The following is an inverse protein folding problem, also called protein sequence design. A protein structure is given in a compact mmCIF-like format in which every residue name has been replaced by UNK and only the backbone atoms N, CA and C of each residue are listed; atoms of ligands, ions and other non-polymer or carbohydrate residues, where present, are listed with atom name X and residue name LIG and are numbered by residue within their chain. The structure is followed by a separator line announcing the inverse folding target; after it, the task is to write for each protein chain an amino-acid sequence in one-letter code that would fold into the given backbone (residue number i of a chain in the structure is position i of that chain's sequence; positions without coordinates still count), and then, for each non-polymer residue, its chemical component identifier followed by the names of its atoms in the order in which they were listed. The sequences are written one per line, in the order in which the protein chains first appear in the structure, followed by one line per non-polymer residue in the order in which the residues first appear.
data_IF_191771857049
#
_entry.id   IF_191771857049
#
_cell.length_a   1.000
_cell.length_b   1.000
_cell.length_c   1.000
_cell.angle_alpha   90.00
_cell.angle_beta   90.00
_cell.angle_gamma   90.00
#
_symmetry.space_group_name_H-M   'P 1'
#
loop_
_entity.id
_entity.type
_entity.pdbx_description
1 polymer ?
#
# COMPACT_ATOMS: atom_id res chain seq x y z
N UNK A 1 8.66 -2.28 15.50
CA UNK A 1 10.18 -2.17 15.69
C UNK A 1 11.29 -0.98 16.16
N UNK A 2 10.86 -0.30 16.39
CA UNK A 2 11.45 0.50 17.59
C UNK A 2 11.42 0.56 18.99
N UNK A 3 11.02 -0.26 19.72
CA UNK A 3 11.00 -0.69 21.00
C UNK A 3 12.46 -1.92 21.00
N UNK A 4 12.74 -2.31 20.28
CA UNK A 4 14.18 -2.81 20.36
C UNK A 4 15.57 -1.63 19.81
N UNK A 5 16.02 -2.06 21.41
CA UNK A 5 17.19 -0.97 21.43
C UNK A 5 18.20 -0.55 20.24
N UNK A 6 18.35 -2.12 19.42
CA UNK A 6 19.67 -2.12 18.38
C UNK A 6 18.42 -1.88 16.61
N UNK A 7 17.38 -1.71 17.01
CA UNK A 7 16.52 -0.97 15.52
C UNK A 7 16.57 0.27 15.80
N UNK A 8 17.00 1.30 17.03
CA UNK A 8 16.93 3.04 17.04
C UNK A 8 17.55 3.47 15.85
N UNK A 9 19.03 3.29 15.65
CA UNK A 9 19.53 3.60 14.23
C UNK A 9 18.50 3.68 13.03
N UNK A 10 17.77 2.27 12.59
CA UNK A 10 16.73 2.07 11.61
C UNK A 10 15.65 3.22 11.58
N UNK A 11 15.07 3.31 12.73
CA UNK A 11 13.90 4.31 13.24
C UNK A 11 13.96 5.22 11.99
N UNK A 12 14.70 5.92 11.31
CA UNK A 12 14.02 6.59 10.11
C UNK A 12 13.97 6.23 8.84
N UNK A 13 14.30 5.01 8.80
CA UNK A 13 13.87 3.81 7.90
C UNK A 13 12.46 3.10 7.96
N UNK A 14 11.89 3.02 9.27
CA UNK A 14 10.70 2.70 9.34
C UNK A 14 9.77 2.60 8.50
N UNK A 15 8.73 2.13 8.22
CA UNK A 15 7.72 2.29 7.54
C UNK A 15 7.05 3.06 7.77
N UNK A 16 6.50 4.14 8.49
CA UNK A 16 6.21 5.27 8.60
C UNK A 16 6.77 6.61 8.24
N UNK A 17 8.11 6.50 8.49
CA UNK A 17 9.05 7.51 8.17
C UNK A 17 9.49 7.50 6.83
N UNK A 18 9.58 6.53 6.04
CA UNK A 18 9.79 5.93 4.44
C UNK A 18 8.41 6.83 4.08
N UNK A 19 7.41 6.26 4.25
CA UNK A 19 5.57 7.20 4.01
C UNK A 19 6.34 8.24 4.14
N UNK A 20 6.10 9.34 5.09
CA UNK A 20 6.51 10.48 5.46
C UNK A 20 7.55 11.41 4.13
N UNK A 21 8.93 10.23 4.38
CA UNK A 21 9.56 10.98 3.01
C UNK A 21 9.05 10.88 1.33
N UNK A 22 8.48 9.97 1.45
CA UNK A 22 7.44 9.50 -0.11
C UNK A 22 6.63 11.08 -0.05
N UNK A 23 5.74 11.46 0.70
CA UNK A 23 4.59 12.48 0.65
C UNK A 23 5.72 13.50 0.43
N UNK A 24 6.76 13.70 0.89
CA UNK A 24 7.33 15.75 0.77
C UNK A 24 8.01 14.93 -0.24
N UNK A 25 8.72 13.90 -1.14
CA UNK A 25 9.22 13.87 -2.36
C UNK A 25 8.28 13.87 -3.58
N UNK A 26 6.92 12.93 -3.46
CA UNK A 26 5.62 13.42 -4.06
C UNK A 26 4.39 14.08 -3.73
N UNK A 27 4.65 15.58 -3.36
CA UNK A 27 3.31 16.20 -2.85
C UNK A 27 2.10 16.15 -3.69
N UNK A 28 2.13 15.79 -5.05
CA UNK A 28 0.98 15.50 -5.36
C UNK A 28 0.46 14.15 -5.77
N UNK A 29 0.60 13.24 -4.96
CA UNK A 29 0.24 11.92 -4.90
C UNK A 29 0.20 11.38 -3.46
N UNK A 30 -0.78 10.87 -3.35
CA UNK A 30 -1.29 9.95 -2.08
C UNK A 30 0.03 8.83 -1.72
N UNK A 31 0.45 8.77 -0.88
CA UNK A 31 1.28 7.36 -0.32
C UNK A 31 0.00 6.33 0.72
N UNK A 32 0.14 5.53 0.10
CA UNK A 32 -0.62 4.56 0.56
C UNK A 32 0.08 3.14 0.72
N UNK A 33 0.48 3.15 2.07
CA UNK A 33 1.06 2.00 2.95
C UNK A 33 0.39 0.52 3.35
N UNK A 34 0.56 -0.50 2.85
CA UNK A 34 -0.19 -1.62 2.84
C UNK A 34 0.84 -2.52 3.59
N UNK A 35 0.30 -2.58 4.61
CA UNK A 35 0.48 -3.68 6.25
C UNK A 35 0.07 -5.25 6.07
N UNK A 36 1.39 -6.70 6.39
CA UNK A 36 0.84 -7.48 5.93
C UNK A 36 -0.48 -8.09 7.19
N UNK A 37 -1.21 -8.58 6.86
CA UNK A 37 -2.56 -8.59 7.37
C UNK A 37 -2.05 -9.81 9.16
N UNK A 38 -0.77 -10.31 8.62
CA UNK A 38 -0.22 -11.02 9.63
C UNK A 38 1.42 -11.28 10.11
N UNK A 39 1.90 -11.43 11.25
CA UNK A 39 3.52 -11.58 11.62
C UNK A 39 3.39 -13.18 11.90
N UNK A 40 3.93 -14.24 11.01
CA UNK A 40 3.98 -15.78 11.46
C UNK A 40 5.47 -15.62 12.41
N UNK A 41 5.53 -16.49 13.13
CA UNK A 41 6.72 -16.33 14.50
C UNK A 41 7.32 -15.12 14.50
N UNK A 42 6.45 -14.12 14.59
CA UNK A 42 6.96 -12.56 14.51
C UNK A 42 8.31 -11.99 13.64
N UNK A 43 8.54 -13.05 12.57
CA UNK A 43 9.41 -12.81 11.76
C UNK A 43 9.27 -12.70 10.49
N UNK A 44 8.65 -13.27 10.03
CA UNK A 44 7.18 -13.39 8.48
C UNK A 44 6.57 -12.78 8.44
N UNK A 45 6.77 -11.39 7.34
CA UNK A 45 5.31 -10.64 6.83
C UNK A 45 4.67 -11.44 6.16
N UNK A 46 2.79 -12.14 6.51
CA UNK A 46 2.07 -12.88 5.44
C UNK A 46 1.20 -11.57 5.09
N UNK A 47 1.11 -11.72 3.75
CA UNK A 47 -0.16 -11.03 3.03
C UNK A 47 -1.15 -12.03 2.62
N UNK A 48 -1.76 -12.92 3.22
CA UNK A 48 -3.04 -13.36 3.01
C UNK A 48 -3.88 -13.35 2.02
N UNK A 49 -4.48 -11.98 2.45
CA UNK A 49 -5.60 -10.83 1.55
C UNK A 49 -5.18 -11.12 0.02
N UNK A 50 -3.79 -11.28 -0.20
CA UNK A 50 -3.41 -11.38 -1.49
C UNK A 50 -2.82 -12.70 -1.54
N UNK A 51 -2.23 -13.56 -0.99
CA UNK A 51 -1.46 -14.45 -1.31
C UNK A 51 -1.60 -15.02 -0.55
N UNK A 52 -1.50 -16.60 -0.47
CA UNK A 52 -1.19 -17.66 0.24
C UNK A 52 -0.03 -17.98 0.75
N UNK A 53 0.37 -18.48 1.83
CA UNK A 53 1.85 -18.44 2.28
C UNK A 53 1.63 -19.95 3.00
N UNK A 54 2.82 -20.64 3.06
CA UNK A 54 2.91 -22.44 3.46
C UNK A 54 3.40 -22.14 5.17
N UNK A 55 3.69 -22.97 5.36
CA UNK A 55 4.18 -23.05 6.96
C UNK A 55 5.91 -22.28 6.95
N UNK A 56 6.68 -22.58 5.92
CA UNK A 56 8.09 -21.50 5.82
C UNK A 56 7.73 -20.54 5.47
N UNK A 57 6.47 -19.54 5.39
CA UNK A 57 6.30 -18.06 4.96
C UNK A 57 6.43 -18.11 3.18
N UNK A 58 6.88 -19.14 2.83
CA UNK A 58 6.82 -19.34 1.30
C UNK A 58 5.64 -18.95 0.28
N UNK A 59 5.58 -18.27 -0.86
CA UNK A 59 4.24 -18.38 -1.06
C UNK A 59 3.70 -19.29 -2.04
N UNK A 60 2.58 -19.32 -2.19
CA UNK A 60 1.41 -20.37 -3.04
C UNK A 60 0.72 -19.76 -3.95
N UNK A 61 1.31 -19.65 -5.19
CA UNK A 61 0.66 -18.71 -6.05
C UNK A 61 -0.56 -18.82 -6.46
N UNK A 62 -1.59 -18.42 -7.19
CA UNK A 62 -2.90 -18.92 -7.98
C UNK A 62 -3.13 -17.69 -9.29
N UNK A 63 -3.90 -18.05 -9.85
CA UNK A 63 -4.38 -17.44 -10.69
C UNK A 63 -6.12 -16.72 -10.96
N UNK A 64 -6.73 -16.81 -9.64
CA UNK A 64 -7.41 -16.93 -9.50
C UNK A 64 -7.70 -14.92 -9.29
N UNK A 65 -7.26 -14.42 -9.51
CA UNK A 65 -7.75 -13.32 -9.80
C UNK A 65 -8.21 -12.22 -8.52
N UNK A 66 -8.04 -13.16 -7.44
CA UNK A 66 -8.40 -12.50 -6.16
C UNK A 66 -7.61 -11.51 -5.53
N UNK A 67 -5.88 -11.31 -5.33
CA UNK A 67 -5.46 -10.42 -5.49
C UNK A 67 -5.43 -9.09 -5.50
N UNK A 68 -6.28 -9.29 -6.89
CA UNK A 68 -6.52 -7.70 -7.59
C UNK A 68 -7.87 -7.32 -7.15
N UNK A 69 -9.01 -8.31 -6.92
CA UNK A 69 -10.35 -7.64 -6.33
C UNK A 69 -9.87 -7.17 -5.06
N UNK A 70 -9.46 -7.35 -4.37
CA UNK A 70 -8.52 -7.19 -2.82
C UNK A 70 -8.02 -6.10 -2.51
N UNK A 71 -6.67 -5.69 -3.68
CA UNK A 71 -6.45 -4.59 -3.99
C UNK A 71 -7.21 -3.18 -4.33
N UNK A 72 -8.03 -3.29 -5.55
CA UNK A 72 -9.07 -2.57 -5.84
C UNK A 72 -10.19 -2.14 -4.73
N UNK A 73 -10.56 -3.53 -4.09
CA UNK A 73 -11.53 -3.04 -2.84
C UNK A 73 -10.85 -2.51 -1.54
N UNK A 74 -9.92 -2.68 -1.23
CA UNK A 74 -8.71 -1.91 -0.38
C UNK A 74 -8.49 -0.42 -0.66
N UNK A 75 -8.57 -0.34 -2.22
CA UNK A 75 -7.70 1.50 -2.56
C UNK A 75 -9.55 2.02 -2.71
N UNK A 76 -10.54 1.53 -3.12
CA UNK A 76 -11.96 2.49 -3.06
C UNK A 76 -12.34 2.61 -1.83
N UNK A 77 -12.27 1.55 -0.66
CA UNK A 77 -12.27 1.89 0.60
C UNK A 77 -11.53 2.84 1.33
N UNK A 78 -10.32 2.83 1.10
CA UNK A 78 -9.30 3.87 1.61
C UNK A 78 -9.78 5.32 1.01
N UNK A 79 -10.11 5.53 0.10
CA UNK A 79 -10.67 6.58 -1.05
C UNK A 79 -11.54 7.58 -0.34
N UNK A 80 -13.11 6.52 0.12
CA UNK A 80 -13.94 6.21 0.52
C UNK A 80 -13.95 7.09 2.17
N UNK A 81 -13.04 6.26 2.95
CA UNK A 81 -12.97 6.56 3.92
C UNK A 81 -12.21 8.54 4.16
N UNK A 82 -11.02 8.59 2.97
CA UNK A 82 -10.59 9.99 2.97
C UNK A 82 -11.42 11.06 2.62
N UNK A 83 -12.48 10.57 1.87
CA UNK A 83 -13.47 11.56 1.00
C UNK A 83 -14.32 12.07 2.53
N UNK A 84 -14.55 11.15 3.45
CA UNK A 84 -15.47 11.11 4.34
C UNK A 84 -15.29 12.16 5.53
N UNK A 85 -13.67 11.97 5.79
CA UNK A 85 -12.74 12.83 6.67
C UNK A 85 -13.00 14.00 6.26
N UNK A 86 -12.55 14.49 4.83
CA UNK A 86 -12.50 16.07 4.14
C UNK A 86 -13.78 16.28 4.59
N UNK A 87 -14.79 15.81 3.84
CA UNK A 87 -16.26 16.55 3.89
C UNK A 87 -17.20 16.42 5.45
N UNK A 88 -16.22 16.05 6.51
CA UNK A 88 -16.54 15.92 7.47
C UNK A 88 -15.81 17.60 8.49
N UNK A 89 -14.68 17.46 8.01
CA UNK A 89 -13.93 18.62 8.42
C UNK A 89 -14.44 19.80 8.18
N UNK A 90 -14.90 19.92 6.63
CA UNK A 90 -15.64 20.81 5.88
C UNK A 90 -16.83 21.45 6.82
N UNK A 91 -17.25 20.76 7.04
CA UNK A 91 -18.91 20.88 7.53
C UNK A 91 -18.22 21.45 8.84
N UNK A 92 -17.35 20.73 9.55
CA UNK A 92 -16.92 21.31 11.20
C UNK A 92 -16.64 23.08 10.48
N UNK A 93 -15.87 23.56 9.89
CA UNK A 93 -15.46 25.03 9.68
C UNK A 93 -16.30 25.85 9.17
N UNK A 94 -17.25 24.99 9.15
CA UNK A 94 -18.62 26.07 8.08
C UNK A 94 -19.54 26.35 9.28
N UNK A 95 -19.38 25.93 10.63
CA UNK A 95 -20.27 26.66 11.90
C UNK A 95 -19.16 27.11 12.46
N UNK A 96 -19.39 28.44 13.19
CA UNK A 96 -19.11 29.07 13.70
C UNK A 96 -17.79 29.94 13.94
N UNK A 97 -16.65 30.65 13.96
CA UNK A 97 -15.82 31.42 14.65
C UNK A 97 -16.84 31.71 15.89
N UNK A 98 -15.58 31.38 16.97
CA UNK A 98 -15.87 31.29 18.71
C UNK A 98 -16.00 30.08 18.93
N UNK A 99 -15.45 28.81 19.02
CA UNK A 99 -15.31 28.41 20.29
C UNK A 99 -13.48 27.76 20.56
N UNK A 100 -13.07 27.53 21.63
CA UNK A 100 -11.68 27.11 21.75
C UNK A 100 -11.18 25.69 21.32
N UNK A 101 -9.97 25.45 20.98
CA UNK A 101 -9.26 24.27 20.18
C UNK A 101 -9.87 23.05 21.54
N UNK A 102 -10.72 22.55 21.02
CA UNK A 102 -10.81 20.82 21.85
C UNK A 102 -10.18 20.14 20.86
N UNK A 103 -8.94 19.62 21.43
CA UNK A 103 -8.16 18.41 20.70
C UNK A 103 -9.29 16.97 20.13
N UNK A 104 -9.29 16.94 19.01
CA UNK A 104 -9.62 16.27 18.54
C UNK A 104 -9.11 14.80 18.70
N UNK A 105 -8.82 13.63 19.58
CA UNK A 105 -8.49 12.26 19.58
C UNK A 105 -8.98 11.78 18.33
N UNK A 106 -7.93 11.66 17.44
CA UNK A 106 -8.67 10.27 16.14
C UNK A 106 -9.09 8.90 17.12
N UNK A 107 -9.77 8.45 16.06
CA UNK A 107 -10.01 6.77 17.06
C UNK A 107 -8.75 6.16 16.59
N UNK A 108 -8.30 5.62 17.28
CA UNK A 108 -6.99 4.68 17.84
C UNK A 108 -7.56 3.17 17.26
N UNK A 109 -7.65 2.86 15.92
CA UNK A 109 -7.70 1.68 15.95
C UNK A 109 -6.58 0.82 16.28
N UNK A 110 -6.78 0.52 17.41
CA UNK A 110 -5.40 -0.71 17.61
C UNK A 110 -5.27 -1.61 16.72
N UNK A 111 -4.28 -1.75 16.24
CA UNK A 111 -3.87 -3.01 15.61
C UNK A 111 -2.99 -3.78 16.58
N UNK A 112 -3.18 -5.29 16.77
CA UNK A 112 -2.75 -5.83 17.66
C UNK A 112 -1.72 -6.73 17.25
N UNK A 113 -0.60 -5.96 16.05
CA UNK A 113 0.71 -6.26 16.21
C UNK A 113 1.66 -5.45 16.14
N UNK A 114 1.58 -5.94 18.02
CA UNK A 114 3.50 -5.52 18.75
C UNK A 114 3.78 -3.91 18.78
N UNK A 115 3.38 -3.42 18.87
CA UNK A 115 4.05 -1.84 19.14
C UNK A 115 3.10 -1.45 20.33
N UNK A 116 3.51 -0.84 22.01
CA UNK A 116 2.86 -0.48 22.47
C UNK A 116 2.65 1.40 22.39
N UNK A 117 1.18 1.97 22.77
CA UNK A 117 1.24 3.28 22.55
C UNK A 117 2.04 4.26 23.34
N UNK A 118 3.08 5.07 22.79
CA UNK A 118 3.91 5.82 23.38
C UNK A 118 3.63 7.08 23.27
N UNK A 119 2.69 7.50 23.38
CA UNK A 119 1.82 9.46 22.92
C UNK A 119 3.30 10.17 23.25
N UNK A 120 3.53 10.51 21.91
CA UNK A 120 4.11 11.62 21.82
C UNK A 120 3.76 12.67 20.72
N UNK A 121 3.37 14.05 21.24
CA UNK A 121 2.62 14.89 20.28
C UNK A 121 3.62 15.75 19.31
N UNK A 122 2.88 15.13 17.91
CA UNK A 122 3.66 15.84 16.88
C UNK A 122 2.82 17.07 16.47
N UNK A 123 3.70 18.48 16.80
CA UNK A 123 2.70 19.57 16.57
C UNK A 123 2.71 19.67 14.70
N UNK A 124 1.57 20.20 14.28
CA UNK A 124 1.22 19.94 13.48
C UNK A 124 1.30 21.23 12.91
N UNK A 125 2.15 21.50 12.04
CA UNK A 125 2.53 23.00 11.06
C UNK A 125 2.17 23.17 10.05
N UNK A 126 1.15 24.08 9.69
CA UNK A 126 -0.06 24.69 8.65
C UNK A 126 0.04 24.38 7.23
N UNK A 127 -0.42 23.17 6.84
CA UNK A 127 -0.69 23.17 5.34
C UNK A 127 -1.70 24.25 4.60
N UNK A 128 -1.52 24.86 3.82
CA UNK A 128 -2.13 26.28 3.44
C UNK A 128 -3.42 25.44 2.09
N UNK A 129 -4.52 25.87 2.52
CA UNK A 129 -5.82 25.80 1.40
C UNK A 129 -5.77 25.93 0.30
N UNK A 130 -4.80 25.05 -0.77
CA UNK A 130 -5.27 25.21 -2.11
C UNK A 130 -6.27 23.89 -2.10
N UNK A 131 -7.62 24.40 -2.65
CA UNK A 131 -8.59 24.06 -3.12
C UNK A 131 -7.90 22.25 -3.99
N UNK A 132 -7.93 20.98 -2.94
CA UNK A 132 -7.29 19.84 -3.68
C UNK A 132 -9.16 18.99 -4.04
N UNK A 133 -9.16 19.37 -5.22
CA UNK A 133 -10.48 18.28 -5.87
C UNK A 133 -10.14 17.02 -5.96
N UNK A 134 -10.79 16.14 -4.80
CA UNK A 134 -10.63 15.12 -4.93
C UNK A 134 -11.23 13.89 -5.84
N UNK A 135 -11.04 13.54 -6.62
CA UNK A 135 -11.40 12.44 -7.50
C UNK A 135 -11.81 11.11 -6.88
N UNK A 136 -13.41 10.60 -6.72
CA UNK A 136 -13.51 9.31 -6.57
C UNK A 136 -13.07 8.67 -7.50
N UNK A 137 -12.85 7.28 -6.38
CA UNK A 137 -12.17 5.86 -7.09
C UNK A 137 -13.06 5.10 -8.33
N UNK A 138 -14.31 5.79 -8.16
CA UNK A 138 -15.82 5.10 -9.00
C UNK A 138 -15.44 5.56 -10.22
N UNK A 139 -14.67 6.59 -10.81
CA UNK A 139 -13.78 7.48 -11.92
C UNK A 139 -12.90 6.22 -12.53
N UNK A 140 -13.60 5.57 -13.20
CA UNK A 140 -12.32 4.59 -14.28
C UNK A 140 -12.27 5.89 -14.91
N UNK A 141 -10.58 6.13 -14.92
CA UNK A 141 -9.95 6.74 -15.86
C UNK A 141 -9.21 7.89 -15.36
N UNK A 142 -9.43 8.35 -14.35
CA UNK A 142 -9.68 9.54 -13.68
C UNK A 142 -8.38 9.76 -12.79
N UNK A 143 -7.59 8.49 -11.94
CA UNK A 143 -6.49 8.99 -11.23
C UNK A 143 -5.59 7.40 -11.56
N UNK A 144 -4.13 7.21 -11.81
CA UNK A 144 -3.40 6.32 -12.34
C UNK A 144 -2.73 6.31 -10.94
N UNK A 145 -2.09 5.05 -10.57
CA UNK A 145 -0.97 5.06 -9.63
C UNK A 145 0.52 4.15 -9.74
N UNK A 146 1.06 3.87 -8.47
CA UNK A 146 2.36 3.30 -8.85
C UNK A 146 2.42 1.95 -7.45
N UNK A 147 2.34 1.09 -8.07
CA UNK A 147 2.74 -0.19 -7.00
C UNK A 147 4.28 -0.41 -6.47
N UNK A 148 4.30 -0.63 -5.50
CA UNK A 148 6.28 -0.95 -5.08
C UNK A 148 5.56 -1.84 -4.06
N UNK A 149 6.45 -2.91 -3.96
CA UNK A 149 6.63 -3.97 -3.56
C UNK A 149 8.32 -3.85 -3.12
N UNK A 150 8.44 -3.95 -1.92
CA UNK A 150 9.18 -3.90 -0.51
C UNK A 150 9.66 -5.60 0.05
N UNK A 151 10.75 -5.98 -0.07
CA UNK A 151 11.00 -7.37 0.69
C UNK A 151 9.79 -8.19 0.50
N UNK A 152 9.16 -8.78 1.29
CA UNK A 152 7.87 -9.43 1.25
C UNK A 152 6.57 -9.21 0.32
N UNK A 153 6.81 -7.74 -0.04
CA UNK A 153 5.86 -7.01 -0.58
C UNK A 153 5.78 -7.40 -2.12
N UNK A 154 7.21 -7.66 -2.69
CA UNK A 154 7.08 -8.57 -3.66
C UNK A 154 6.38 -9.37 -4.22
N UNK A 155 6.47 -10.38 -3.32
CA UNK A 155 5.66 -11.68 -3.16
C UNK A 155 4.26 -11.09 -3.69
N UNK A 156 3.73 -10.38 -3.57
CA UNK A 156 2.18 -9.77 -3.44
C UNK A 156 2.31 -9.07 -5.01
N UNK A 157 3.21 -8.70 -5.02
CA UNK A 157 3.32 -8.07 -6.92
C UNK A 157 3.42 -9.03 -7.87
N UNK A 158 4.45 -10.46 -7.41
CA UNK A 158 4.33 -11.53 -8.37
C UNK A 158 3.20 -12.14 -8.55
N UNK A 159 2.58 -12.23 -7.50
CA UNK A 159 0.82 -12.96 -7.25
C UNK A 159 -0.33 -11.96 -8.38
N UNK A 160 0.45 -10.89 -8.48
CA UNK A 160 -0.69 -10.37 -9.34
C UNK A 160 -0.44 -10.27 -10.78
N UNK A 161 1.30 -10.93 -10.59
CA UNK A 161 1.59 -11.32 -12.26
C UNK A 161 1.09 -12.31 -12.75
N UNK A 162 1.06 -13.30 -11.65
CA UNK A 162 0.40 -14.87 -12.24
C UNK A 162 -1.31 -14.62 -12.24
N UNK A 163 -1.89 -13.86 -12.17
CA UNK A 163 -3.48 -13.29 -12.01
C UNK A 163 -3.74 -12.84 -13.24
N UNK A 164 -2.83 -11.81 -13.45
CA UNK A 164 -3.08 -10.96 -14.58
C UNK A 164 -3.91 -11.10 -15.72
N UNK A 165 -3.40 -12.85 -16.23
CA UNK A 165 -4.38 -13.31 -17.71
C UNK A 165 -5.83 -13.31 -17.39
N UNK A 166 -6.10 -13.91 -16.06
CA UNK A 166 -7.47 -13.97 -15.61
C UNK A 166 -8.53 -12.87 -14.83
N UNK A 167 -7.56 -12.13 -14.35
CA UNK A 167 -7.81 -10.62 -13.92
C UNK A 167 -8.35 -9.45 -15.18
N UNK A 168 -7.51 -9.76 -16.38
CA UNK A 168 -7.69 -9.14 -17.87
C UNK A 168 -9.33 -9.31 -18.39
N UNK A 169 -9.68 -10.33 -18.00
CA UNK A 169 -11.08 -11.03 -18.77
C UNK A 169 -11.91 -10.45 -18.12
N UNK A 170 -11.90 -9.58 -15.95
CA UNK A 170 -12.94 -9.04 -15.89
C UNK A 170 -13.04 -7.36 -16.26
N UNK A 171 -14.16 -6.84 -16.65
CA UNK A 171 -14.02 -5.56 -17.41
C UNK A 171 -13.67 -4.34 -16.33
N UNK A 172 -14.14 -4.50 -15.35
CA UNK A 172 -13.91 -3.61 -14.01
C UNK A 172 -12.18 -3.60 -13.47
N UNK A 173 -11.86 -5.49 -13.35
CA UNK A 173 -10.57 -5.27 -12.62
C UNK A 173 -9.47 -4.65 -14.11
N UNK A 174 -9.88 -5.38 -15.52
CA UNK A 174 -9.23 -4.53 -16.18
C UNK A 174 -9.39 -3.22 -16.58
N UNK A 175 -10.23 -2.41 -16.04
CA UNK A 175 -10.06 -0.94 -16.39
C UNK A 175 -9.39 -0.22 -15.13
N UNK A 176 -9.18 -1.05 -13.71
CA UNK A 176 -8.38 -1.04 -12.37
C UNK A 176 -7.09 -0.94 -13.04
N UNK A 177 -6.87 -2.46 -13.62
CA UNK A 177 -5.21 -2.83 -14.14
C UNK A 177 -4.57 -2.03 -14.74
N UNK A 178 -5.16 -1.46 -15.69
CA UNK A 178 -5.13 0.23 -16.36
C UNK A 178 -4.36 1.47 -16.07
N UNK A 179 -5.11 1.44 -14.79
CA UNK A 179 -4.17 2.99 -13.94
C UNK A 179 -3.10 2.40 -13.30
N UNK A 180 -2.58 1.63 -13.05
CA UNK A 180 -1.32 0.80 -13.16
C UNK A 180 -0.25 1.83 -14.25
N UNK A 181 0.60 2.49 -13.36
CA UNK A 181 1.33 3.24 -14.51
C UNK A 181 2.58 2.58 -14.30
N UNK A 182 3.15 1.99 -13.43
CA UNK A 182 4.54 1.39 -12.91
C UNK A 182 4.37 0.42 -11.76
N UNK A 183 5.14 -0.45 -11.74
CA UNK A 183 5.61 -0.93 -10.97
C UNK A 183 7.32 -1.78 -10.12
N UNK A 184 7.27 -1.50 -9.11
CA UNK A 184 8.91 -1.57 -8.45
C UNK A 184 9.07 -2.67 -8.17
N UNK A 185 10.26 -3.28 -7.66
CA UNK A 185 10.22 -4.45 -7.26
C UNK A 185 11.57 -4.00 -6.45
N UNK A 186 11.93 -3.81 -5.28
CA UNK A 186 12.77 -3.64 -4.43
C UNK A 186 13.27 -4.80 -3.08
N UNK A 187 14.55 -4.94 -3.48
CA UNK A 187 14.87 -6.00 -3.04
C UNK A 187 14.50 -7.22 -2.23
N UNK A 188 13.28 -7.58 -3.37
CA UNK A 188 12.81 -8.44 -3.09
C UNK A 188 13.07 -10.15 -2.99
N UNK A 189 12.43 -10.62 -2.22
CA UNK A 189 13.14 -12.26 -1.27
C UNK A 189 11.86 -12.85 -0.75
N UNK A 190 12.22 -14.20 -0.97
CA UNK A 190 11.26 -15.07 0.47
C UNK A 190 12.06 -16.70 0.69
N UNK A 191 11.70 -17.23 1.46
CA UNK A 191 12.09 -18.29 2.31
C UNK A 191 12.16 -19.48 0.75
N UNK A 192 11.09 -19.43 -0.01
CA UNK A 192 10.95 -20.35 -1.24
C UNK A 192 12.23 -20.80 -1.96
N UNK A 193 12.51 -22.28 -2.35
CA UNK A 193 13.39 -22.23 -3.49
C UNK A 193 13.09 -22.03 -5.15
N UNK A 194 11.63 -21.70 -4.97
CA UNK A 194 11.68 -21.14 -6.90
C UNK A 194 10.59 -19.65 -6.28
N UNK A 195 9.83 -19.21 -7.82
CA UNK A 195 9.24 -18.08 -8.07
C UNK A 195 9.63 -16.91 -7.20
N UNK A 196 10.76 -16.85 -6.79
CA UNK A 196 11.32 -15.59 -6.51
C UNK A 196 11.20 -14.58 -7.08
N UNK A 197 11.15 -14.69 -8.78
CA UNK A 197 11.15 -13.69 -9.67
C UNK A 197 10.27 -14.35 -10.72
N UNK A 198 9.07 -14.03 -11.42
CA UNK A 198 8.56 -14.28 -12.48
C UNK A 198 9.16 -14.69 -13.73
N UNK A 199 9.82 -15.98 -13.73
CA UNK A 199 10.29 -16.18 -15.57
C UNK A 199 9.49 -17.04 -16.42
N UNK A 200 7.82 -17.09 -16.17
CA UNK A 200 7.19 -17.72 -16.87
C UNK A 200 6.97 -17.14 -18.22
N UNK A 201 7.27 -17.41 -19.29
CA UNK A 201 6.93 -16.63 -20.21
C UNK A 201 5.62 -16.16 -20.96
N UNK A 202 4.59 -17.07 -20.27
CA UNK A 202 3.29 -16.96 -20.83
C UNK A 202 2.65 -15.93 -20.25
N UNK A 203 3.20 -15.56 -18.24
CA UNK A 203 3.04 -14.51 -17.91
C UNK A 203 3.68 -12.89 -18.41
N UNK A 204 5.24 -13.10 -18.59
CA UNK A 204 5.81 -12.05 -18.85
C UNK A 204 4.69 -11.19 -20.40
N UNK A 205 4.33 -12.41 -20.99
CA UNK A 205 4.17 -11.73 -22.44
C UNK A 205 2.67 -11.26 -22.06
N UNK A 206 1.98 -11.47 -21.43
CA UNK A 206 0.60 -11.29 -20.60
C UNK A 206 0.95 -9.63 -19.79
N UNK A 207 2.23 -9.56 -19.64
CA UNK A 207 2.23 -8.41 -18.36
C UNK A 207 3.03 -7.19 -19.59
N UNK A 208 3.67 -7.69 -20.40
CA UNK A 208 4.12 -6.81 -21.69
C UNK A 208 3.35 -6.15 -22.35
N UNK A 209 2.27 -6.47 -22.82
CA UNK A 209 1.18 -5.99 -23.09
C UNK A 209 0.14 -5.11 -22.73
N UNK A 210 0.26 -4.45 -21.19
CA UNK A 210 -0.21 -4.02 -20.00
C UNK A 210 0.14 -2.64 -20.92
N UNK A 211 1.61 -2.36 -21.16
CA UNK A 211 2.27 -0.96 -21.36
C UNK A 211 2.72 -0.72 -19.78
N UNK A 212 2.57 -1.37 -18.60
CA UNK A 212 2.79 -0.89 -17.13
C UNK A 212 4.37 -0.82 -17.41
N UNK A 213 5.34 0.31 -16.76
CA UNK A 213 6.38 0.52 -16.80
C UNK A 213 7.18 -0.65 -15.44
N UNK A 214 7.94 -0.65 -15.41
CA UNK A 214 8.89 -2.20 -14.98
C UNK A 214 10.13 -1.54 -14.13
N UNK A 215 10.25 -1.69 -13.40
CA UNK A 215 11.78 -1.36 -12.59
C UNK A 215 11.36 -2.53 -11.38
N UNK A 216 13.09 -3.18 -11.38
CA UNK A 216 13.73 -4.20 -9.98
C UNK A 216 14.80 -3.26 -9.95
N UNK A 217 15.13 -3.10 -8.56
CA UNK A 217 16.64 -3.28 -7.68
C UNK A 217 16.87 -3.98 -7.16
N UNK A 218 18.04 -4.64 -6.92
CA UNK A 218 18.40 -5.24 -5.66
C UNK A 218 19.50 -4.98 -5.09
N UNK A 219 19.87 -4.36 -3.82
CA UNK A 219 20.52 -3.73 -3.33
C UNK A 219 21.50 -5.03 -3.21
N UNK A 220 23.01 -4.75 -4.00
CA UNK A 220 23.89 -5.24 -3.81
C UNK A 220 25.10 -4.83 -2.29
N UNK A 221 25.12 -5.30 -2.04
CA UNK A 221 26.07 -5.30 -0.57
C UNK A 221 27.60 -5.03 -1.26
#
# INVERSE_FOLDING_TARGET
MVCHPENFQWERWCLENVAAILGRRFPGSYIWVIKSSRMHLHKFSCYDNFVASNMFGAPEHSTDFGAFKHLHALLVNAFKLVQNILLSQKTMYNFSMDAKAVGCDLPTVATTNGCPAAERELDCEHLSNSAMSFIEPNVIGGVSFTLIGFSKGCVVLNQLLYELKEAKKDRDINAFIKNIKAIYWLDGGHSGGSNTWVTYPDVLIDFSQTGISVNASSISE
#
